data_IF_298967417204
#
_entry.id   IF_298967417204
#
_cell.length_a   1.000
_cell.length_b   1.000
_cell.length_c   1.000
_cell.angle_alpha   90.00
_cell.angle_beta   90.00
_cell.angle_gamma   90.00
#
_symmetry.space_group_name_H-M   'P 1'
#
loop_
_entity.id
_entity.type
_entity.pdbx_description
1 polymer ?
#
# COMPACT_ATOMS: atom_id res chain seq x y z
N UNK A 1 -43.70 12.91 -2.39
CA UNK A 1 -43.09 11.95 -2.77
C UNK A 1 -42.55 11.25 -1.81
N UNK A 2 -42.62 9.96 -1.81
CA UNK A 2 -42.48 9.63 -0.41
C UNK A 2 -40.96 8.94 -0.02
N UNK A 3 -40.10 9.40 0.51
CA UNK A 3 -38.79 9.19 0.98
C UNK A 3 -38.53 7.38 0.72
N UNK A 4 -39.64 6.63 0.69
CA UNK A 4 -39.62 5.51 -0.04
C UNK A 4 -39.51 5.04 -1.47
N UNK A 5 -39.96 5.76 -2.28
CA UNK A 5 -39.41 6.15 -3.29
C UNK A 5 -37.98 6.75 -3.82
N UNK A 6 -37.61 7.55 -2.58
CA UNK A 6 -36.15 8.26 -3.29
C UNK A 6 -35.30 7.25 -2.94
N UNK A 7 -35.37 6.53 -1.96
CA UNK A 7 -34.65 4.90 -0.92
C UNK A 7 -34.74 3.59 -1.80
N UNK A 8 -35.84 3.61 -2.75
CA UNK A 8 -36.27 2.64 -3.10
C UNK A 8 -35.47 1.36 -3.30
N UNK A 9 -36.05 0.00 -3.36
CA UNK A 9 -34.92 -0.47 -4.06
C UNK A 9 -33.71 -0.84 -5.03
N UNK A 10 -34.70 -0.02 -6.27
CA UNK A 10 -34.49 0.13 -7.59
C UNK A 10 -33.23 1.22 -7.94
N UNK A 11 -33.20 2.50 -7.18
CA UNK A 11 -32.12 2.94 -6.72
C UNK A 11 -30.84 2.71 -6.11
N UNK A 12 -31.01 2.30 -5.04
CA UNK A 12 -30.04 1.62 -4.08
C UNK A 12 -29.01 0.28 -4.94
N UNK A 13 -29.97 -0.40 -5.99
CA UNK A 13 -29.29 -1.21 -6.96
C UNK A 13 -28.91 -0.60 -8.00
N UNK A 14 -29.38 0.38 -8.51
CA UNK A 14 -28.93 0.91 -9.15
C UNK A 14 -27.42 1.76 -9.05
N UNK A 15 -27.40 2.30 -8.29
CA UNK A 15 -25.95 2.79 -7.51
C UNK A 15 -24.98 1.96 -7.34
N UNK A 16 -25.79 0.69 -6.89
CA UNK A 16 -24.13 -0.06 -6.32
C UNK A 16 -23.76 -1.19 -7.89
N UNK A 17 -24.85 -0.76 -8.85
CA UNK A 17 -24.56 -1.89 -9.98
C UNK A 17 -23.92 -0.92 -10.72
N UNK A 18 -23.96 0.81 -10.60
CA UNK A 18 -23.52 1.67 -11.27
C UNK A 18 -21.68 1.81 -10.97
N UNK A 19 -21.54 1.93 -9.46
CA UNK A 19 -20.27 1.66 -8.74
C UNK A 19 -20.03 0.50 -9.28
N UNK A 20 -20.07 -0.87 -9.30
CA UNK A 20 -19.43 -2.46 -9.68
C UNK A 20 -19.46 -2.23 -11.20
N UNK A 21 -20.03 -1.23 -12.02
CA UNK A 21 -19.78 -1.37 -13.68
C UNK A 21 -18.53 -0.12 -13.91
N UNK A 22 -18.76 0.95 -12.92
CA UNK A 22 -17.25 1.82 -13.14
C UNK A 22 -16.31 1.22 -12.69
N UNK A 23 -15.91 0.42 -11.64
CA UNK A 23 -14.82 -0.18 -10.93
C UNK A 23 -14.66 -1.68 -12.07
N UNK A 24 -15.03 -2.39 -12.85
CA UNK A 24 -15.00 -3.39 -13.44
C UNK A 24 -14.69 -2.63 -14.87
N UNK A 25 -15.63 -1.91 -15.33
CA UNK A 25 -14.50 -1.05 -16.96
C UNK A 25 -13.39 -0.39 -17.00
N UNK A 26 -12.75 0.54 -15.54
CA UNK A 26 -11.68 0.74 -15.43
C UNK A 26 -10.48 0.18 -14.83
N UNK A 27 -10.93 -1.65 -15.03
CA UNK A 27 -10.30 -2.57 -14.58
C UNK A 27 -9.47 -3.74 -15.78
N UNK A 28 -10.16 -3.32 -16.80
CA UNK A 28 -10.29 -4.44 -17.74
C UNK A 28 -9.49 -3.97 -18.82
N UNK A 29 -9.03 -2.64 -19.33
CA UNK A 29 -8.02 -2.53 -20.15
C UNK A 29 -6.95 -1.82 -19.71
N UNK A 30 -6.69 -1.81 -18.36
CA UNK A 30 -5.57 -0.82 -18.29
C UNK A 30 -4.53 -2.46 -17.26
N UNK A 31 -5.39 -2.82 -16.49
CA UNK A 31 -4.47 -4.15 -15.86
C UNK A 31 -4.13 -5.26 -16.95
N UNK A 32 -5.09 -5.42 -17.88
CA UNK A 32 -3.92 -6.01 -18.89
C UNK A 32 -2.97 -5.46 -19.63
N UNK A 33 -2.84 -4.40 -19.75
CA UNK A 33 -1.57 -4.21 -20.53
C UNK A 33 -0.89 -3.69 -19.45
N UNK A 34 -0.87 -3.41 -18.00
CA UNK A 34 -0.41 -3.36 -17.54
C UNK A 34 0.33 -4.61 -17.16
N UNK A 35 -0.16 -5.53 -16.87
CA UNK A 35 0.35 -6.86 -16.31
C UNK A 35 1.24 -7.83 -18.03
N UNK A 36 0.83 -7.79 -18.98
CA UNK A 36 1.39 -8.02 -20.32
C UNK A 36 3.09 -6.96 -19.82
N UNK A 37 2.68 -5.66 -20.11
CA UNK A 37 4.39 -5.01 -19.96
C UNK A 37 5.12 -5.72 -18.73
N UNK A 38 4.54 -5.86 -17.52
CA UNK A 38 5.58 -6.81 -16.47
C UNK A 38 5.30 -7.54 -17.08
N UNK A 39 5.01 -8.78 -17.87
CA UNK A 39 5.31 -9.97 -17.82
C UNK A 39 6.60 -9.91 -19.32
N UNK A 40 6.50 -8.70 -19.78
CA UNK A 40 7.42 -9.14 -20.87
C UNK A 40 9.03 -8.04 -20.51
N UNK A 41 8.88 -7.45 -19.25
CA UNK A 41 9.53 -6.61 -18.29
C UNK A 41 10.20 -8.06 -17.68
N UNK A 42 9.37 -8.51 -17.05
CA UNK A 42 10.58 -9.72 -16.02
C UNK A 42 11.18 -10.53 -17.21
N UNK A 43 10.32 -10.77 -18.66
CA UNK A 43 11.03 -12.16 -19.26
C UNK A 43 12.44 -11.20 -19.62
N UNK A 44 12.50 -10.19 -19.98
CA UNK A 44 13.54 -9.19 -20.86
C UNK A 44 14.93 -9.34 -19.41
N UNK A 45 14.53 -9.51 -18.42
CA UNK A 45 15.49 -9.16 -17.41
C UNK A 45 15.69 -10.73 -17.09
N UNK A 46 14.79 -12.05 -16.78
CA UNK A 46 15.87 -13.21 -17.16
C UNK A 46 16.35 -13.51 -18.51
N UNK A 47 16.31 -13.07 -19.21
CA UNK A 47 16.91 -13.38 -20.65
C UNK A 47 18.68 -12.66 -20.55
N UNK A 48 18.28 -11.55 -20.07
CA UNK A 48 19.58 -10.37 -19.32
C UNK A 48 20.15 -11.49 -18.27
N UNK A 49 19.71 -11.73 -17.11
CA UNK A 49 20.16 -12.59 -16.62
C UNK A 49 20.88 -13.83 -16.73
N UNK A 50 20.29 -14.81 -18.08
CA UNK A 50 20.81 -15.92 -18.08
C UNK A 50 21.91 -15.80 -18.95
N UNK A 51 21.79 -14.61 -20.15
CA UNK A 51 22.50 -14.50 -21.05
C UNK A 51 24.41 -13.78 -20.16
N UNK A 52 24.02 -13.24 -18.96
CA UNK A 52 25.09 -12.99 -18.09
C UNK A 52 26.04 -14.50 -18.12
N UNK A 53 25.52 -15.60 -17.72
CA UNK A 53 26.31 -16.69 -17.60
C UNK A 53 27.56 -17.06 -18.83
N UNK A 54 28.73 -17.05 -18.16
CA UNK A 54 29.68 -16.67 -18.86
C UNK A 54 29.81 -16.07 -20.17
N UNK A 55 29.49 -14.99 -20.50
CA UNK A 55 29.80 -14.29 -21.00
C UNK A 55 31.02 -13.43 -21.19
N UNK A 56 31.68 -13.67 -22.50
CA UNK A 56 32.94 -12.48 -22.82
C UNK A 56 32.67 -11.01 -22.18
N UNK A 57 33.47 -10.28 -22.05
CA UNK A 57 33.89 -8.72 -21.60
C UNK A 57 32.45 -8.08 -22.80
N UNK A 58 32.81 -8.20 -23.81
CA UNK A 58 31.80 -7.30 -24.80
C UNK A 58 30.78 -7.81 -24.77
N UNK A 59 30.57 -8.71 -24.62
CA UNK A 59 28.82 -9.42 -24.20
C UNK A 59 28.75 -8.77 -23.23
N UNK A 60 29.03 -9.07 -21.78
CA UNK A 60 28.37 -8.66 -20.90
C UNK A 60 28.43 -6.73 -21.13
N UNK A 61 29.36 -6.01 -21.58
CA UNK A 61 28.75 -4.66 -22.05
C UNK A 61 27.91 -4.38 -22.48
N UNK A 62 27.40 -5.36 -23.80
CA UNK A 62 26.31 -5.25 -25.10
C UNK A 62 24.98 -5.48 -23.63
N UNK A 63 25.19 -6.62 -22.81
CA UNK A 63 23.72 -7.23 -22.01
C UNK A 63 23.79 -5.76 -21.07
N UNK A 64 24.62 -5.39 -20.20
CA UNK A 64 24.64 -4.52 -19.68
C UNK A 64 23.62 -2.71 -20.27
N UNK A 65 23.89 -2.64 -21.41
CA UNK A 65 23.43 -1.56 -22.51
C UNK A 65 22.09 -1.85 -22.38
N UNK A 66 21.18 -3.31 -22.79
CA UNK A 66 20.24 -3.69 -22.64
C UNK A 66 19.26 -3.48 -21.58
N UNK A 67 20.27 -3.96 -20.37
CA UNK A 67 19.68 -4.10 -18.83
C UNK A 67 19.50 -2.64 -18.28
N UNK A 68 19.54 -1.60 -19.06
CA UNK A 68 20.10 -0.41 -18.46
C UNK A 68 18.43 0.55 -18.89
N UNK A 69 18.01 -0.22 -19.99
CA UNK A 69 17.03 0.04 -20.41
C UNK A 69 15.24 -0.56 -19.99
N UNK A 70 16.43 -0.95 -18.97
CA UNK A 70 14.64 -2.34 -18.13
C UNK A 70 14.68 -1.85 -16.86
N UNK A 71 16.01 -1.18 -15.88
CA UNK A 71 16.13 -1.05 -14.57
C UNK A 71 15.58 0.65 -14.30
N UNK A 72 14.98 0.64 -13.48
CA UNK A 72 14.94 2.27 -12.85
C UNK A 72 16.07 3.18 -13.16
N UNK A 73 16.10 4.16 -13.87
CA UNK A 73 16.83 4.98 -14.01
C UNK A 73 17.34 5.61 -13.10
N UNK A 74 16.17 6.25 -12.01
CA UNK A 74 16.53 7.25 -10.59
C UNK A 74 18.12 6.41 -9.65
N UNK A 75 18.60 5.07 -10.02
CA UNK A 75 19.02 4.27 -9.54
C UNK A 75 20.87 4.75 -9.90
N UNK A 76 20.56 5.40 -10.93
CA UNK A 76 22.27 5.83 -11.09
C UNK A 76 22.86 6.93 -10.63
N UNK A 77 21.78 7.88 -10.22
CA UNK A 77 22.58 9.04 -9.39
C UNK A 77 22.10 8.57 -7.68
N UNK A 78 21.68 7.41 -6.97
CA UNK A 78 21.32 7.59 -6.06
C UNK A 78 21.50 6.18 -5.28
N UNK A 79 22.57 6.02 -5.10
CA UNK A 79 23.46 4.60 -4.25
C UNK A 79 23.13 4.35 -3.53
N UNK A 80 22.41 4.58 -2.60
CA UNK A 80 21.53 3.63 -1.55
C UNK A 80 20.03 3.66 -1.70
N UNK A 81 19.14 3.75 -2.88
CA UNK A 81 17.87 3.38 -3.37
C UNK A 81 17.42 2.39 -3.51
N UNK A 82 17.77 0.69 -2.79
CA UNK A 82 17.06 -0.18 -3.41
C UNK A 82 15.57 -0.19 -4.00
N UNK A 83 15.10 0.39 -4.15
CA UNK A 83 13.88 0.47 -4.54
C UNK A 83 14.05 0.99 -6.22
N UNK A 84 15.69 1.74 -6.54
CA UNK A 84 15.14 2.20 -7.54
C UNK A 84 16.68 1.64 -8.38
N UNK A 85 17.08 0.04 -8.10
CA UNK A 85 17.85 -0.68 -8.78
C UNK A 85 19.44 -0.05 -8.62
N UNK A 86 19.53 0.65 -7.59
CA UNK A 86 21.08 1.76 -7.40
C UNK A 86 21.78 1.01 -7.15
N UNK A 87 21.77 -0.35 -6.55
CA UNK A 87 23.16 -1.90 -6.30
C UNK A 87 23.11 -2.53 -7.97
N UNK A 88 22.09 -2.12 -8.69
CA UNK A 88 22.55 -2.95 -10.27
C UNK A 88 23.38 -1.95 -11.05
N UNK A 89 23.02 -0.43 -11.24
CA UNK A 89 24.14 0.34 -11.60
C UNK A 89 25.31 0.05 -10.98
N UNK A 90 25.48 0.32 -9.88
CA UNK A 90 26.86 0.51 -9.43
C UNK A 90 27.41 -1.25 -9.82
N UNK A 91 27.31 -2.08 -9.94
CA UNK A 91 27.85 -2.73 -10.77
C UNK A 91 28.20 -3.11 -12.09
N UNK A 92 26.96 -2.13 -12.67
CA UNK A 92 27.41 -1.66 -14.28
C UNK A 92 28.28 -0.62 -14.65
N UNK A 93 28.73 -0.18 -13.90
CA UNK A 93 29.26 1.23 -13.28
C UNK A 93 30.43 0.44 -13.36
N UNK A 94 30.92 -0.31 -12.76
CA UNK A 94 32.47 -1.23 -12.08
C UNK A 94 32.34 -1.92 -13.56
N UNK A 95 31.85 -2.26 -14.26
CA UNK A 95 32.52 -3.44 -15.22
C UNK A 95 32.76 -2.43 -16.41
N UNK A 96 31.77 -1.32 -16.54
CA UNK A 96 31.91 -0.63 -17.55
C UNK A 96 32.99 0.35 -17.37
N UNK A 97 33.80 0.77 -16.66
CA UNK A 97 35.02 0.96 -16.11
C UNK A 97 36.46 0.97 -17.32
N UNK A 98 36.93 2.29 -17.71
CA UNK A 98 37.66 1.57 -18.48
C UNK A 98 39.11 0.91 -17.67
N UNK A 99 39.01 0.97 -16.34
CA UNK A 99 40.29 0.14 -15.84
C UNK A 99 39.81 -0.86 -15.11
N UNK A 100 38.55 -1.81 -15.71
CA UNK A 100 37.78 -2.96 -15.31
C UNK A 100 38.73 -4.29 -15.16
N UNK A 101 39.44 -4.59 -13.93
CA UNK A 101 39.75 -6.08 -14.23
C UNK A 101 39.56 -6.94 -14.82
N UNK A 102 39.83 -7.67 -15.58
CA UNK A 102 39.18 -8.87 -16.18
C UNK A 102 38.53 -10.11 -15.47
N UNK A 103 39.45 -10.04 -14.51
CA UNK A 103 39.41 -11.72 -13.38
C UNK A 103 38.71 -11.43 -12.60
N UNK A 104 37.98 -9.98 -12.24
CA UNK A 104 37.03 -10.09 -11.39
C UNK A 104 35.71 -10.50 -12.26
N UNK A 105 35.20 -10.23 -13.40
CA UNK A 105 34.50 -10.47 -14.55
C UNK A 105 33.16 -11.81 -14.11
N UNK A 106 33.88 -12.66 -13.66
CA UNK A 106 33.02 -14.00 -13.53
C UNK A 106 32.23 -13.67 -12.37
N UNK A 107 33.08 -13.16 -11.29
CA UNK A 107 31.87 -13.12 -9.78
C UNK A 107 30.79 -11.51 -9.88
N UNK A 108 31.41 -10.58 -10.95
CA UNK A 108 30.42 -9.50 -10.84
C UNK A 108 29.06 -10.10 -11.99
N UNK A 109 29.48 -10.92 -13.05
CA UNK A 109 28.58 -11.64 -13.91
C UNK A 109 27.31 -12.09 -12.40
N UNK A 110 28.15 -12.56 -11.43
CA UNK A 110 27.09 -13.74 -10.49
C UNK A 110 26.43 -12.86 -9.57
N UNK A 111 27.46 -11.78 -9.22
CA UNK A 111 26.37 -10.88 -8.08
C UNK A 111 25.65 -9.77 -8.58
N UNK A 112 25.28 -9.92 -10.25
CA UNK A 112 24.46 -9.13 -11.32
C UNK A 112 23.12 -10.41 -11.24
N UNK A 113 23.57 -11.55 -11.73
CA UNK A 113 22.29 -12.53 -11.88
C UNK A 113 21.61 -12.54 -10.34
N UNK A 114 22.31 -12.32 -9.03
CA UNK A 114 21.75 -12.34 -7.94
C UNK A 114 20.69 -11.35 -7.59
N UNK A 115 21.73 -10.15 -8.09
CA UNK A 115 20.59 -9.18 -7.86
C UNK A 115 19.27 -9.06 -8.80
N UNK A 116 19.57 -9.20 -10.07
CA UNK A 116 18.29 -9.83 -10.99
C UNK A 116 16.76 -10.84 -10.44
N UNK A 117 18.07 -11.89 -9.82
CA UNK A 117 16.90 -12.51 -9.35
C UNK A 117 15.64 -12.35 -8.36
N UNK A 118 16.52 -11.40 -7.22
CA UNK A 118 16.07 -10.52 -6.49
C UNK A 118 15.06 -9.45 -6.69
N UNK A 119 15.74 -8.91 -7.94
CA UNK A 119 14.59 -7.68 -8.49
C UNK A 119 13.50 -8.71 -8.71
N UNK A 120 13.33 -9.61 -9.68
CA UNK A 120 12.14 -10.86 -10.37
C UNK A 120 11.17 -11.04 -8.71
N UNK A 121 12.16 -11.59 -7.95
CA UNK A 121 11.27 -12.19 -6.76
C UNK A 121 10.81 -10.92 -6.30
N UNK A 122 11.25 -9.84 -5.82
CA UNK A 122 10.44 -8.69 -5.07
C UNK A 122 9.68 -8.08 -5.98
N UNK A 123 9.89 -7.71 -7.27
CA UNK A 123 8.32 -7.81 -8.37
C UNK A 123 7.31 -8.47 -8.53
N UNK A 124 7.34 -9.95 -8.57
CA UNK A 124 6.10 -10.98 -8.22
C UNK A 124 5.62 -10.66 -6.76
N UNK A 125 6.49 -10.84 -5.61
CA UNK A 125 5.57 -10.57 -4.32
C UNK A 125 5.38 -8.86 -4.13
N UNK A 126 5.70 -8.26 -4.69
CA UNK A 126 4.86 -6.67 -5.10
C UNK A 126 3.68 -7.06 -5.89
N UNK A 127 3.60 -7.49 -6.75
CA UNK A 127 2.29 -7.92 -7.67
C UNK A 127 1.14 -8.61 -7.26
N UNK A 128 1.60 -9.58 -6.74
CA UNK A 128 0.73 -10.13 -5.73
C UNK A 128 0.08 -9.84 -4.54
N UNK A 129 0.69 -8.90 -4.01
CA UNK A 129 0.68 -7.86 -3.08
C UNK A 129 -0.71 -6.94 -3.64
N UNK A 130 -0.68 -5.99 -4.61
CA UNK A 130 -0.89 -5.34 -5.67
C UNK A 130 -2.41 -5.82 -5.66
N UNK A 131 -2.74 -7.04 -6.12
CA UNK A 131 -3.64 -7.76 -6.38
C UNK A 131 -4.43 -7.99 -4.87
N UNK A 132 -3.66 -8.54 -4.11
CA UNK A 132 -3.83 -8.73 -2.31
C UNK A 132 -4.68 -7.19 -1.93
N UNK A 133 -3.88 -5.87 -1.80
CA UNK A 133 -4.11 -5.12 -1.76
C UNK A 133 -5.39 -4.34 -2.06
N UNK A 134 -6.01 -4.47 -3.48
CA UNK A 134 -6.74 -4.65 -3.95
C UNK A 134 -7.93 -4.83 -3.60
N UNK A 135 -7.93 -6.43 -3.55
CA UNK A 135 -9.32 -6.98 -2.53
C UNK A 135 -9.55 -6.42 -1.25
N UNK A 136 -8.31 -6.28 -0.28
CA UNK A 136 -7.98 -5.94 1.05
C UNK A 136 -8.93 -4.34 0.94
N UNK A 137 -9.00 -3.41 -0.13
CA UNK A 137 -9.27 -1.90 0.27
C UNK A 137 -10.80 -2.55 -0.09
N UNK A 138 -11.04 -3.29 -0.96
CA UNK A 138 -12.70 -3.72 -1.42
C UNK A 138 -12.81 -3.96 0.24
N UNK A 139 -12.71 -5.06 0.68
CA UNK A 139 -13.42 -5.42 2.23
C UNK A 139 -13.11 -3.85 3.18
N UNK A 140 -12.28 -3.94 3.19
CA UNK A 140 -12.14 -2.54 4.28
C UNK A 140 -13.48 -0.96 4.10
N UNK A 141 -13.49 -0.94 2.78
CA UNK A 141 -15.09 0.07 2.20
C UNK A 141 -15.62 -0.68 2.40
N UNK A 142 -16.28 -1.68 1.94
CA UNK A 142 -17.21 -2.14 2.82
C UNK A 142 -17.39 -2.69 4.23
N UNK A 143 -16.42 -3.38 4.98
CA UNK A 143 -16.55 -3.03 6.48
C UNK A 143 -16.51 -0.87 7.03
N UNK A 144 -16.13 -0.15 6.69
CA UNK A 144 -16.46 1.04 6.46
C UNK A 144 -17.90 1.57 6.39
N UNK A 145 -18.17 1.28 5.24
CA UNK A 145 -19.88 1.37 4.97
C UNK A 145 -20.92 0.59 5.89
N UNK A 146 -20.21 -0.65 6.21
CA UNK A 146 -21.24 -1.33 7.39
C UNK A 146 -21.44 -0.19 8.93
N UNK A 147 -20.12 -0.05 9.34
CA UNK A 147 -19.76 0.79 10.68
C UNK A 147 -20.65 1.88 10.28
N UNK A 148 -20.43 2.68 9.29
CA UNK A 148 -21.13 4.28 9.19
C UNK A 148 -22.77 4.39 8.60
N UNK A 149 -23.68 3.08 8.45
CA UNK A 149 -24.13 2.83 8.05
C UNK A 149 -25.15 2.36 9.66
N UNK A 150 -24.49 1.43 10.59
CA UNK A 150 -24.91 0.70 11.58
C UNK A 150 -25.11 2.48 12.83
N UNK A 151 -24.01 2.97 12.90
CA UNK A 151 -24.05 4.43 13.23
C UNK A 151 -25.20 5.07 12.98
N UNK A 152 -25.35 5.58 12.02
CA UNK A 152 -26.84 6.10 11.27
C UNK A 152 -27.83 5.95 11.08
N UNK A 153 -27.87 4.45 11.53
CA UNK A 153 -29.25 4.01 11.87
C UNK A 153 -29.43 3.86 13.43
N UNK A 154 -28.21 3.69 13.93
CA UNK A 154 -28.77 3.55 15.49
C UNK A 154 -29.29 5.08 16.11
N UNK A 155 -28.46 6.40 15.51
CA UNK A 155 -28.69 8.19 15.62
C UNK A 155 -30.41 7.74 14.87
N UNK A 156 -30.77 7.61 13.67
CA UNK A 156 -32.11 7.36 13.29
C UNK A 156 -33.50 7.02 13.95
N UNK A 157 -32.81 6.04 14.64
CA UNK A 157 -33.67 4.88 15.40
C UNK A 157 -34.12 5.88 16.81
N UNK A 158 -33.18 6.04 17.42
CA UNK A 158 -32.96 7.70 18.53
C UNK A 158 -33.46 8.97 18.57
N UNK A 159 -33.55 9.49 16.88
CA UNK A 159 -34.14 10.04 16.79
C UNK A 159 -35.52 10.33 16.93
N UNK A 160 -36.13 9.46 15.79
CA UNK A 160 -37.58 9.03 15.39
C UNK A 160 -38.25 8.23 16.87
N UNK A 161 -37.52 7.74 18.33
CA UNK A 161 -38.47 7.76 19.52
C UNK A 161 -38.42 9.22 20.28
N UNK A 162 -37.28 10.11 19.85
CA UNK A 162 -37.39 11.35 20.89
C UNK A 162 -38.39 12.25 20.55
N UNK A 163 -38.03 12.38 18.90
CA UNK A 163 -38.99 13.59 17.88
C UNK A 163 -40.15 13.18 17.93
N UNK A 164 -40.58 12.15 17.33
CA UNK A 164 -41.69 11.80 16.71
C UNK A 164 -42.28 11.75 15.52
N UNK A 165 -41.23 12.93 14.68
CA UNK A 165 -41.63 13.56 13.71
C UNK A 165 -39.93 13.96 12.83
N UNK A 166 -40.14 12.96 11.26
CA UNK A 166 -38.52 13.20 10.31
C UNK A 166 -38.81 14.23 9.76
N UNK A 167 -38.14 15.34 10.15
CA UNK A 167 -37.27 16.83 9.44
C UNK A 167 -36.42 16.45 8.48
N UNK A 168 -36.57 17.06 6.73
CA UNK A 168 -35.37 17.33 6.76
C UNK A 168 -34.15 17.54 6.72
N UNK A 169 -34.15 18.44 8.07
CA UNK A 169 -32.82 18.79 8.33
C UNK A 169 -32.73 17.97 9.30
N UNK A 170 -32.72 16.96 9.16
CA UNK A 170 -32.30 15.33 10.40
C UNK A 170 -31.70 14.79 9.22
N UNK A 171 -32.72 14.67 8.32
CA UNK A 171 -31.87 13.71 6.92
C UNK A 171 -30.69 14.55 6.31
N UNK A 172 -30.81 15.76 6.53
CA UNK A 172 -29.22 16.82 6.06
C UNK A 172 -28.38 16.37 7.04
N UNK A 173 -28.64 16.48 7.95
CA UNK A 173 -27.36 16.35 9.15
C UNK A 173 -26.40 14.67 9.38
N UNK A 174 -27.60 13.87 9.27
CA UNK A 174 -27.00 12.20 9.25
C UNK A 174 -26.26 12.37 8.08
N UNK A 175 -26.87 12.72 6.74
CA UNK A 175 -26.58 12.96 5.17
C UNK A 175 -24.52 13.48 5.71
N UNK A 176 -24.70 14.72 6.06
CA UNK A 176 -22.87 15.06 6.32
C UNK A 176 -22.60 14.30 7.91
N UNK A 177 -22.97 13.90 8.75
CA UNK A 177 -21.82 13.25 9.53
C UNK A 177 -21.56 11.81 8.78
N UNK A 178 -22.82 11.14 7.60
CA UNK A 178 -21.94 10.13 6.88
C UNK A 178 -20.45 10.48 6.33
N UNK A 179 -20.88 11.26 5.49
CA UNK A 179 -19.69 12.36 4.39
C UNK A 179 -18.69 12.62 5.68
N UNK A 180 -18.81 13.20 6.22
CA UNK A 180 -17.42 13.71 7.64
C UNK A 180 -16.83 12.64 8.15
N UNK A 181 -17.76 11.40 8.10
CA UNK A 181 -17.13 10.34 8.35
C UNK A 181 -16.13 9.22 7.15
N UNK A 182 -16.30 9.71 6.41
CA UNK A 182 -15.92 8.84 5.11
C UNK A 182 -14.33 9.66 4.73
N UNK A 183 -14.55 11.55 4.91
CA UNK A 183 -13.38 12.37 4.83
C UNK A 183 -12.32 11.98 6.06
N UNK A 184 -12.98 11.41 6.94
CA UNK A 184 -11.55 11.32 8.34
C UNK A 184 -11.32 9.83 7.65
N UNK A 185 -11.88 9.11 7.94
CA UNK A 185 -10.99 7.46 7.15
C UNK A 185 -10.63 7.86 6.39
N UNK A 186 -10.85 8.37 4.90
CA UNK A 186 -9.82 8.68 3.81
C UNK A 186 -8.34 9.37 4.28
N UNK A 187 -8.70 10.27 5.19
CA UNK A 187 -7.26 10.96 6.08
C UNK A 187 -6.74 10.16 7.10
N UNK A 188 -7.32 9.20 7.66
CA UNK A 188 -6.44 8.63 8.41
C UNK A 188 -6.05 7.04 7.87
N UNK A 189 -6.18 6.81 7.17
CA UNK A 189 -6.15 5.59 5.54
C UNK A 189 -4.72 6.69 4.97
N UNK A 190 -4.80 7.47 4.58
CA UNK A 190 -3.55 8.35 4.15
C UNK A 190 -2.21 8.29 5.14
N UNK A 191 -2.73 8.91 6.29
CA UNK A 191 -1.77 9.48 6.75
C UNK A 191 -1.13 8.26 7.68
N UNK A 192 -1.70 7.06 7.63
CA UNK A 192 -0.98 5.68 8.03
C UNK A 192 0.01 5.24 6.57
N UNK A 193 -0.69 5.36 5.52
CA UNK A 193 0.14 5.32 4.31
C UNK A 193 1.53 6.31 4.09
N UNK A 194 1.56 7.45 4.29
CA UNK A 194 2.52 8.65 4.60
C UNK A 194 3.90 8.17 5.31
N UNK A 195 3.16 8.05 6.60
CA UNK A 195 3.88 7.87 7.88
C UNK A 195 4.75 6.06 7.79
N UNK A 196 4.05 5.24 7.14
CA UNK A 196 5.20 4.19 6.56
C UNK A 196 6.08 4.41 5.57
N UNK A 197 5.47 4.41 4.62
CA UNK A 197 6.33 5.17 3.21
C UNK A 197 7.61 5.92 3.60
N UNK A 198 7.52 7.44 4.57
CA UNK A 198 8.59 8.25 4.65
C UNK A 198 9.20 7.72 5.64
N UNK A 199 8.82 7.26 6.90
CA UNK A 199 9.66 6.84 7.77
C UNK A 199 10.22 5.59 7.66
N UNK A 200 10.01 4.34 7.00
CA UNK A 200 10.84 3.29 6.51
C UNK A 200 11.78 3.46 5.23
N UNK A 201 10.80 3.99 4.07
CA UNK A 201 11.52 4.13 3.34
C UNK A 201 12.78 5.77 2.92
N UNK A 202 11.79 6.49 3.59
CA UNK A 202 13.03 8.21 3.80
C UNK A 202 14.37 7.60 4.70
N UNK A 203 14.13 7.05 5.89
CA UNK A 203 15.07 7.18 6.49
C UNK A 203 15.81 6.32 6.45
N UNK A 204 16.31 5.22 5.14
CA UNK A 204 17.29 4.09 4.80
C UNK A 204 17.84 5.05 3.77
N UNK A 205 16.97 6.16 2.91
CA UNK A 205 17.50 6.72 1.72
C UNK A 205 18.35 7.83 2.04
N UNK A 206 17.60 8.81 3.25
CA UNK A 206 18.26 9.77 3.68
C UNK A 206 19.62 9.65 4.29
N UNK A 207 19.35 8.72 5.51
CA UNK A 207 20.42 8.96 6.20
C UNK A 207 22.30 7.62 5.43
N UNK A 208 22.07 7.27 4.17
CA UNK A 208 22.76 5.95 3.74
C UNK A 208 23.09 4.90 4.94
N UNK A 209 21.98 4.88 5.52
CA UNK A 209 22.28 3.32 6.63
C UNK A 209 21.71 2.12 6.11
N UNK A 210 22.36 1.19 6.72
CA UNK A 210 21.67 -0.35 6.35
C UNK A 210 20.42 -0.17 6.66
N UNK A 211 19.22 -1.27 6.39
CA UNK A 211 18.18 -1.56 6.57
C UNK A 211 18.37 -2.78 8.58
N UNK A 212 17.93 -1.58 9.26
CA UNK A 212 18.26 -2.30 10.67
C UNK A 212 16.72 -3.07 11.15
N UNK A 213 16.94 -3.99 11.75
CA UNK A 213 15.96 -4.83 12.67
C UNK A 213 15.50 -3.62 13.25
N UNK A 214 16.57 -3.25 14.20
CA UNK A 214 15.04 -2.19 15.03
C UNK A 214 14.03 -0.93 14.42
N UNK A 215 14.86 -0.92 13.25
CA UNK A 215 13.86 0.51 12.57
C UNK A 215 12.99 -0.13 11.89
N UNK A 216 12.75 -1.82 11.69
CA UNK A 216 11.62 -2.34 11.13
C UNK A 216 10.74 -2.42 12.11
N UNK A 217 11.32 -2.71 13.56
CA UNK A 217 10.56 -3.04 14.73
C UNK A 217 9.81 -1.44 15.12
N UNK A 218 10.70 -0.58 14.91
CA UNK A 218 9.95 0.73 15.42
C UNK A 218 9.06 1.22 14.62
N UNK A 219 9.06 0.98 13.12
CA UNK A 219 8.23 1.70 12.08
C UNK A 219 7.14 0.42 12.19
N UNK A 220 6.95 -0.53 12.95
CA UNK A 220 5.93 -1.36 12.93
C UNK A 220 4.96 -0.89 14.19
N UNK A 221 5.68 -0.81 15.33
CA UNK A 221 4.91 -0.27 16.28
C UNK A 221 4.48 0.83 16.15
N UNK A 222 4.97 1.64 15.67
CA UNK A 222 4.80 3.59 15.16
C UNK A 222 3.02 3.01 14.61
N UNK A 223 3.38 2.09 13.80
CA UNK A 223 1.85 2.08 12.86
C UNK A 223 1.00 1.36 13.76
N UNK A 224 1.18 0.40 14.69
CA UNK A 224 0.02 -0.12 15.03
C UNK A 224 -0.68 0.70 16.52
N UNK A 225 0.39 1.68 16.77
CA UNK A 225 0.00 2.61 17.80
C UNK A 225 -1.08 3.46 17.14
N UNK A 226 -0.27 3.82 16.34
CA UNK A 226 -1.26 4.98 15.00
C UNK A 226 -2.80 3.97 14.81
N UNK A 227 -2.65 2.87 14.26
CA UNK A 227 -4.06 2.30 14.26
C UNK A 227 -5.13 2.37 15.71
N UNK A 228 -4.47 2.08 16.87
CA UNK A 228 -4.76 2.32 18.04
C UNK A 228 -5.62 3.68 18.06
N UNK A 229 -4.61 4.51 17.77
CA UNK A 229 -4.63 6.36 17.92
C UNK A 229 -6.32 5.95 16.83
N UNK A 230 -6.16 5.80 15.83
CA UNK A 230 -7.60 5.97 15.00
C UNK A 230 -9.07 5.02 15.13
N UNK A 231 -8.77 4.43 16.21
CA UNK A 231 -9.90 3.39 16.69
C UNK A 231 -10.40 4.11 17.36
N UNK A 232 -9.88 5.01 18.49
CA UNK A 232 -9.96 5.89 19.71
C UNK A 232 -10.58 6.67 18.86
N UNK A 233 -9.97 7.81 18.25
CA UNK A 233 -10.31 8.93 17.53
C UNK A 233 -11.90 8.52 16.95
N UNK A 234 -11.79 7.52 16.35
CA UNK A 234 -12.99 7.18 15.99
C UNK A 234 -14.27 6.80 16.92
N UNK A 235 -13.82 6.52 17.88
CA UNK A 235 -14.98 6.00 18.83
C UNK A 235 -15.30 7.61 19.57
N UNK A 236 -14.47 8.27 19.60
CA UNK A 236 -14.30 10.10 20.35
C UNK A 236 -15.28 10.59 19.69
N UNK A 237 -14.83 10.36 18.20
CA UNK A 237 -15.89 11.51 16.73
C UNK A 237 -17.37 11.12 17.24
N UNK A 238 -17.31 9.88 17.53
CA UNK A 238 -19.03 9.39 17.15
C UNK A 238 -19.78 9.86 18.64
N UNK A 239 -19.02 9.69 19.52
CA UNK A 239 -19.47 10.59 21.10
C UNK A 239 -19.35 11.96 20.67
N UNK A 240 -18.94 12.59 20.14
CA UNK A 240 -18.73 13.81 19.89
C UNK A 240 -20.03 14.89 18.98
N UNK A 241 -19.80 14.43 17.81
CA UNK A 241 -21.07 14.00 16.91
C UNK A 241 -22.35 13.96 17.60
N UNK A 242 -22.55 12.79 18.31
CA UNK A 242 -24.17 12.74 18.88
C UNK A 242 -24.29 13.66 19.93
N UNK A 243 -23.46 13.88 20.71
CA UNK A 243 -23.76 15.60 21.27
C UNK A 243 -23.83 16.42 21.25
N UNK A 244 -23.80 16.92 19.90
CA UNK A 244 -23.86 18.09 19.00
C UNK A 244 -25.13 17.91 18.40
N UNK A 245 -25.91 16.53 17.96
CA UNK A 245 -26.66 16.42 17.79
C UNK A 245 -27.82 16.57 18.56
N UNK A 246 -27.61 16.58 19.73
CA UNK A 246 -28.71 16.93 21.13
C UNK A 246 -29.35 15.36 21.32
N UNK A 247 -29.04 14.44 21.04
CA UNK A 247 -29.40 13.35 21.41
C UNK A 247 -29.41 13.03 22.78
N UNK A 248 -30.00 12.30 23.68
CA UNK A 248 -29.78 11.92 24.46
C UNK A 248 -28.82 9.81 25.27
N UNK A 249 -27.62 10.24 25.75
CA UNK A 249 -27.28 8.55 25.55
C UNK A 249 -28.10 7.67 25.84
N UNK A 250 -28.45 6.65 25.56
CA UNK A 250 -28.70 5.64 25.94
C UNK A 250 -28.28 4.40 25.69
N UNK A 251 -28.95 3.39 26.69
CA UNK A 251 -28.05 1.65 26.17
C UNK A 251 -28.59 1.16 24.54
N UNK A 252 -28.93 1.62 24.05
CA UNK A 252 -29.44 1.31 22.77
C UNK A 252 -28.49 1.72 21.71
N UNK A 253 -28.18 3.29 21.65
CA UNK A 253 -27.33 4.06 20.80
C UNK A 253 -25.80 3.28 21.29
N UNK A 254 -25.69 3.20 22.54
CA UNK A 254 -24.39 3.02 22.84
C UNK A 254 -24.05 1.51 22.13
N UNK A 255 -25.08 0.84 22.57
CA UNK A 255 -25.02 -0.88 21.52
C UNK A 255 -24.23 -0.70 20.26
N UNK A 256 -25.43 0.15 18.78
CA UNK A 256 -25.47 0.53 18.17
C UNK A 256 -23.92 1.37 17.72
N UNK A 257 -22.82 2.18 18.62
CA UNK A 257 -22.33 3.15 18.64
C UNK A 257 -21.02 1.91 18.88
N UNK A 258 -21.00 1.06 19.94
CA UNK A 258 -20.02 -0.05 19.87
C UNK A 258 -19.79 -1.34 18.84
N UNK A 259 -21.06 -1.37 18.36
CA UNK A 259 -21.05 -2.33 17.22
C UNK A 259 -20.05 -1.84 15.90
N UNK A 260 -20.69 -0.28 15.46
CA UNK A 260 -20.09 0.52 14.30
C UNK A 260 -18.70 0.91 15.15
N UNK A 261 -18.08 0.94 16.21
CA UNK A 261 -16.37 0.93 16.13
C UNK A 261 -16.08 -0.84 15.81
N UNK A 262 -16.72 -1.76 16.53
CA UNK A 262 -16.29 -3.11 16.17
C UNK A 262 -15.79 -2.91 14.22
N UNK A 263 -16.69 -2.71 13.71
CA UNK A 263 -16.42 -2.98 12.27
C UNK A 263 -15.82 -1.87 11.62
N UNK A 264 -15.46 -0.48 12.10
CA UNK A 264 -14.50 0.41 11.90
C UNK A 264 -12.88 -0.12 12.60
N UNK A 265 -12.45 -0.80 13.52
CA UNK A 265 -11.54 -1.58 14.40
C UNK A 265 -10.90 -2.48 13.19
N UNK A 266 -11.91 -3.43 12.77
CA UNK A 266 -12.01 -4.04 11.94
C UNK A 266 -10.96 -3.73 10.42
N UNK A 267 -11.69 -3.06 10.00
CA UNK A 267 -11.03 -1.89 8.32
C UNK A 267 -9.95 -1.55 8.67
N UNK A 268 -9.52 -0.63 9.97
CA UNK A 268 -8.40 -0.18 10.75
C UNK A 268 -7.38 -1.83 10.50
N UNK A 269 -7.65 -2.41 11.67
CA UNK A 269 -6.82 -3.39 11.31
C UNK A 269 -6.16 -3.98 10.13
N UNK A 270 -7.21 -4.30 9.12
CA UNK A 270 -6.68 -4.86 7.37
C UNK A 270 -6.46 -4.34 6.82
N UNK A 271 -6.25 -2.63 7.30
CA UNK A 271 -4.97 -1.38 6.18
C UNK A 271 -3.79 -1.99 7.25
N UNK A 272 -4.01 -2.29 8.35
CA UNK A 272 -2.66 -1.91 9.62
C UNK A 272 -1.59 -3.30 8.53
N UNK A 273 -2.68 -4.60 8.72
CA UNK A 273 -1.81 -5.98 8.36
C UNK A 273 -1.13 -5.57 6.71
N UNK A 274 -2.15 -5.29 6.01
CA UNK A 274 -1.31 -5.05 4.37
C UNK A 274 -0.07 -3.79 4.54
N UNK A 275 0.14 -2.57 5.71
CA UNK A 275 1.13 -2.06 5.42
C UNK A 275 2.35 -2.73 6.16
N UNK A 276 1.93 -3.76 7.16
CA UNK A 276 2.68 -4.55 7.90
C UNK A 276 3.43 -5.49 6.47
N UNK A 277 3.13 -6.06 6.09
CA UNK A 277 3.27 -6.85 5.27
C UNK A 277 4.17 -6.05 3.99
N UNK A 278 3.84 -4.95 3.70
CA UNK A 278 4.66 -3.95 2.94
C UNK A 278 6.32 -3.88 3.37
N UNK A 279 5.94 -3.30 4.49
CA UNK A 279 7.19 -2.82 5.92
C UNK A 279 7.97 -4.26 5.96
N UNK A 280 7.62 -5.29 6.14
CA UNK A 280 8.40 -6.63 6.27
C UNK A 280 9.15 -7.54 4.69
N UNK A 281 8.06 -6.79 3.82
CA UNK A 281 8.87 -7.31 2.68
C UNK A 281 10.11 -6.88 1.83
N UNK A 282 9.69 -5.26 1.97
CA UNK A 282 11.07 -4.38 1.31
C UNK A 282 12.11 -4.65 2.66
N UNK A 283 11.74 -4.90 4.05
CA UNK A 283 12.88 -5.14 4.75
C UNK A 283 13.91 -6.34 4.50
N UNK A 284 12.78 -7.12 3.97
CA UNK A 284 13.76 -8.83 3.68
C UNK A 284 14.29 -8.23 2.01
N UNK A 285 13.99 -7.66 1.55
CA UNK A 285 14.35 -7.63 -0.06
C UNK A 285 15.97 -6.41 0.19
N UNK A 286 15.35 -5.50 1.14
CA UNK A 286 16.90 -4.41 1.72
C UNK A 286 18.11 -5.46 2.53
N UNK A 287 17.50 -5.91 3.26
CA UNK A 287 18.52 -6.65 3.87
C UNK A 287 19.16 -7.54 3.19
N UNK A 288 18.59 -8.61 2.02
CA UNK A 288 19.30 -9.08 1.56
C UNK A 288 20.67 -8.72 0.39
N UNK A 289 19.88 -7.41 -0.27
CA UNK A 289 20.65 -6.40 -0.51
C UNK A 289 22.09 -6.70 -0.07
N UNK A 290 21.80 -5.94 1.31
CA UNK A 290 22.86 -5.39 2.12
C UNK A 290 23.84 -6.93 2.29
N UNK A 291 23.09 -7.85 1.95
CA UNK A 291 24.25 -9.37 2.16
C UNK A 291 25.06 -9.47 1.04
N UNK A 292 24.05 -9.36 0.07
CA UNK A 292 25.34 -9.51 -1.55
C UNK A 292 26.09 -8.17 -1.19
N UNK A 293 26.16 -6.96 -0.88
CA UNK A 293 27.21 -6.00 -1.05
C UNK A 293 27.97 -6.12 -0.03
N UNK A 294 27.85 -7.24 1.11
CA UNK A 294 29.24 -7.37 1.82
C UNK A 294 30.19 -8.42 0.57
N UNK A 295 29.60 -9.51 -0.06
CA UNK A 295 30.62 -10.03 -0.71
C UNK A 295 30.64 -9.64 -2.03
N UNK A 296 30.42 -8.38 -2.42
CA UNK A 296 30.93 -7.57 -3.49
C UNK A 296 32.65 -6.67 -3.00
N UNK A 297 32.36 -6.18 -1.34
CA UNK A 297 33.17 -5.54 -0.95
C UNK A 297 34.36 -6.40 -0.78
N UNK A 298 33.80 -7.88 -0.77
CA UNK A 298 35.31 -8.56 -0.52
C UNK A 298 35.97 -8.73 -1.95
N UNK A 299 34.76 -8.86 -3.18
CA UNK A 299 35.26 -9.25 -4.52
C UNK A 299 36.17 -7.93 -5.03
N UNK A 300 35.77 -6.83 -4.51
CA UNK A 300 36.40 -5.07 -5.19
C UNK A 300 37.74 -4.91 -4.53
N UNK A 301 37.73 -5.47 -2.90
CA UNK A 301 39.54 -5.81 -2.36
C UNK A 301 40.34 -6.45 -3.12
#
# INVERSE_FOLDING_TARGET
MSVEMIFGSAVLSAIISGLISLYSANRSNGLEYITKERSDWREEIRICSEQFRSASYQNTVKICDRLKTRINALGRRMSNRYSDDAHIWKIIEIIENKNFNINKLSKLQLILQEYLSLLLKWDWERSKREVRGEKAGVIQLILWIISVVIYATGHFYEYIIESKVVDIVIIGENILLIVLTVFMIYYIEKQVEYSCIIKFVGHVVKKQKKVSFANYLITNCITSILAVIAIIGYFVYMLYSTKMMGITYNDNLLIFMISSSLFGARAVFYHHIYMSDLIKRYYTYASTIDLIKVDLEKILK
#
